data_IF_241870994726
#
_entry.id   IF_241870994726
#
_cell.length_a   1.000
_cell.length_b   1.000
_cell.length_c   1.000
_cell.angle_alpha   90.00
_cell.angle_beta   90.00
_cell.angle_gamma   90.00
#
_symmetry.space_group_name_H-M   'P 1'
#
loop_
_entity.id
_entity.type
_entity.pdbx_description
1 polymer ?
#
# COMPACT_ATOMS: atom_id res chain seq x y z
N UNK A 1 -5.48 7.69 5.46
CA UNK A 1 -4.14 7.42 5.84
C UNK A 1 -3.81 7.55 7.45
N UNK A 2 -3.57 8.62 8.26
CA UNK A 2 -3.07 9.16 9.41
C UNK A 2 -3.21 7.84 10.32
N UNK A 3 -4.72 7.43 10.62
CA UNK A 3 -4.87 6.34 11.16
C UNK A 3 -4.14 5.04 11.08
N UNK A 4 -4.09 4.22 10.29
CA UNK A 4 -3.41 3.72 9.48
C UNK A 4 -2.06 3.41 9.39
N UNK A 5 -1.55 4.97 9.49
CA UNK A 5 0.14 4.62 9.71
C UNK A 5 0.39 4.90 11.15
N UNK A 6 -0.54 5.15 12.21
CA UNK A 6 -0.56 5.64 13.53
C UNK A 6 -0.38 3.86 14.06
N UNK A 7 -1.32 3.33 13.61
CA UNK A 7 -1.35 1.30 14.04
C UNK A 7 0.25 0.86 13.51
N UNK A 8 0.22 1.36 12.67
CA UNK A 8 1.31 0.30 12.05
C UNK A 8 2.43 0.20 12.76
N UNK A 9 2.90 1.98 12.78
CA UNK A 9 4.05 2.30 13.51
C UNK A 9 4.10 1.73 15.20
N UNK A 10 2.49 2.38 16.28
CA UNK A 10 2.22 2.01 17.39
C UNK A 10 2.55 0.59 17.22
N UNK A 11 2.11 -0.55 16.81
CA UNK A 11 2.55 -2.00 16.72
C UNK A 11 3.36 -2.76 16.30
N UNK A 12 4.30 -1.72 15.26
CA UNK A 12 5.45 -2.05 14.70
C UNK A 12 5.06 -3.08 13.47
N UNK A 13 4.10 -3.16 12.71
CA UNK A 13 3.36 -4.14 11.96
C UNK A 13 4.21 -3.84 10.65
N UNK A 14 4.18 -4.42 9.35
CA UNK A 14 4.72 -3.97 8.56
C UNK A 14 3.65 -3.73 7.88
N UNK A 15 2.69 -3.96 7.49
CA UNK A 15 1.49 -2.96 7.00
C UNK A 15 0.50 -2.80 7.67
N UNK A 16 -1.00 -2.03 6.87
CA UNK A 16 -2.42 -2.30 7.39
C UNK A 16 -3.22 -2.00 6.07
N UNK A 17 -4.18 -2.75 6.05
CA UNK A 17 -5.57 -2.32 5.47
C UNK A 17 -6.77 -2.21 6.01
N UNK A 18 -7.64 -0.84 5.04
CA UNK A 18 -9.14 -0.74 5.26
C UNK A 18 -9.81 -1.45 4.52
N UNK A 19 -10.75 -2.58 4.62
CA UNK A 19 -11.40 -2.68 3.39
C UNK A 19 -12.49 -2.44 4.02
N UNK A 20 -13.83 -1.65 2.98
CA UNK A 20 -14.65 -0.72 2.96
C UNK A 20 -16.28 -1.63 1.92
N UNK A 21 -17.13 -2.01 2.83
CA UNK A 21 -18.30 -2.37 2.19
C UNK A 21 -18.93 -1.15 1.02
N UNK A 22 -18.77 -2.35 -0.44
CA UNK A 22 -19.31 -1.55 -1.70
C UNK A 22 -21.19 -1.86 -1.46
N UNK A 23 -21.63 -1.15 -1.45
CA UNK A 23 -23.65 -1.18 -1.23
C UNK A 23 -23.55 -2.04 -2.44
N UNK A 24 -22.88 -1.27 -3.47
CA UNK A 24 -23.73 -2.21 -4.93
C UNK A 24 -23.12 -3.28 -5.37
N UNK A 25 -21.92 -3.99 -4.58
CA UNK A 25 -22.20 -5.12 -5.00
C UNK A 25 -21.62 -6.01 -3.67
N UNK A 26 -21.91 -5.52 -2.81
CA UNK A 26 -22.42 -6.25 -1.55
C UNK A 26 -21.27 -7.08 -1.25
N UNK A 27 -19.85 -6.47 -1.33
CA UNK A 27 -18.70 -7.66 -0.80
C UNK A 27 -17.73 -6.19 -0.02
N UNK A 28 -17.14 -6.41 0.35
CA UNK A 28 -15.63 -5.73 1.29
C UNK A 28 -14.61 -5.70 0.08
N UNK A 29 -14.27 -4.28 -0.63
CA UNK A 29 -13.28 -3.89 -1.59
C UNK A 29 -12.53 -3.45 -0.60
N UNK A 30 -11.33 -3.13 -1.19
CA UNK A 30 -10.00 -2.48 -0.73
C UNK A 30 -10.09 -1.01 -0.90
N UNK A 31 -10.51 -0.23 0.10
CA UNK A 31 -10.28 1.45 0.51
C UNK A 31 -9.14 2.13 0.75
N UNK A 32 -8.10 1.48 1.25
CA UNK A 32 -7.03 2.41 1.49
C UNK A 32 -5.79 1.33 2.29
N UNK A 33 -4.52 1.63 3.07
CA UNK A 33 -3.60 1.39 3.42
C UNK A 33 -2.53 1.73 3.84
N UNK A 34 -1.73 1.44 4.36
CA UNK A 34 -0.44 2.02 4.54
C UNK A 34 0.96 0.75 4.70
N UNK A 35 2.03 0.84 4.15
CA UNK A 35 3.01 0.19 3.85
C UNK A 35 4.23 0.51 4.62
N UNK A 36 4.80 0.17 6.26
CA UNK A 36 5.36 0.37 6.85
C UNK A 36 7.03 -0.73 6.97
N UNK A 37 7.07 -1.43 5.72
CA UNK A 37 8.22 -1.99 5.27
C UNK A 37 8.52 -2.61 6.88
N UNK A 38 9.63 -3.66 6.45
CA UNK A 38 10.14 -4.54 7.19
C UNK A 38 10.39 -3.87 8.53
N UNK A 39 10.00 -4.13 9.69
CA UNK A 39 10.07 -3.53 10.76
C UNK A 39 11.18 -3.69 11.87
N UNK A 40 11.35 -4.56 11.62
CA UNK A 40 12.76 -5.91 12.50
C UNK A 40 14.14 -4.82 12.48
N UNK A 41 14.14 -3.67 11.40
CA UNK A 41 15.04 -3.18 11.39
C UNK A 41 15.58 -1.96 12.30
N UNK A 42 14.01 -1.29 12.70
CA UNK A 42 13.92 -0.13 13.71
C UNK A 42 14.86 0.09 15.00
N UNK A 43 14.71 -1.16 15.90
CA UNK A 43 15.10 -0.77 17.11
C UNK A 43 16.93 -0.42 17.27
N UNK A 44 17.73 0.11 16.19
CA UNK A 44 18.77 1.11 16.11
C UNK A 44 19.15 2.07 15.80
N UNK A 45 17.77 2.99 15.40
CA UNK A 45 17.97 3.74 14.49
C UNK A 45 17.70 5.39 15.38
N UNK A 46 18.36 6.42 15.58
CA UNK A 46 18.00 7.73 16.33
C UNK A 46 16.96 8.68 15.80
N UNK A 47 16.62 9.06 16.91
CA UNK A 47 15.53 10.57 16.75
C UNK A 47 15.57 10.85 15.60
N UNK A 48 16.18 11.53 14.82
CA UNK A 48 16.88 12.51 13.56
C UNK A 48 16.62 11.60 12.83
N UNK A 49 16.64 10.67 12.36
CA UNK A 49 16.55 9.69 11.20
C UNK A 49 15.19 9.23 10.32
N UNK A 50 14.25 9.20 11.73
CA UNK A 50 12.80 8.89 12.04
C UNK A 50 12.38 9.69 11.22
N UNK A 51 12.70 11.16 11.34
CA UNK A 51 11.59 11.67 10.31
C UNK A 51 11.78 11.76 8.40
N UNK A 52 13.13 11.32 8.38
CA UNK A 52 13.40 10.78 6.98
C UNK A 52 12.77 9.25 6.22
N UNK A 53 13.06 8.88 7.33
CA UNK A 53 12.09 7.20 7.32
C UNK A 53 10.82 7.18 6.87
N UNK A 54 10.36 8.14 7.82
CA UNK A 54 8.32 7.93 7.64
C UNK A 54 8.22 8.86 6.71
N UNK A 55 9.11 9.90 5.80
CA UNK A 55 8.67 10.65 4.63
C UNK A 55 8.82 9.15 3.41
N UNK A 56 10.08 9.06 3.57
CA UNK A 56 10.20 7.57 2.39
C UNK A 56 9.05 6.71 2.87
N UNK A 57 8.85 5.92 4.21
CA UNK A 57 7.49 4.83 3.82
C UNK A 57 6.11 5.62 3.19
N UNK A 58 5.84 6.70 3.95
CA UNK A 58 4.81 7.57 2.86
C UNK A 58 4.98 7.75 1.52
N UNK A 59 6.10 8.02 1.17
CA UNK A 59 6.32 7.91 -0.53
C UNK A 59 6.64 6.53 -1.07
N UNK A 60 6.79 5.26 -0.14
CA UNK A 60 6.65 4.28 -0.54
C UNK A 60 5.65 3.68 -0.87
N UNK A 61 4.38 3.57 -0.03
CA UNK A 61 2.87 3.49 0.47
C UNK A 61 2.06 3.97 -0.99
N UNK A 62 2.93 5.05 -1.03
CA UNK A 62 2.02 5.76 -2.42
C UNK A 62 2.40 5.11 -4.25
N UNK A 63 3.92 4.64 -3.82
CA UNK A 63 4.60 4.55 -4.96
C UNK A 63 4.34 2.92 -5.49
N UNK A 64 3.64 2.32 -4.41
CA UNK A 64 2.51 0.85 -4.22
C UNK A 64 1.56 1.19 -4.60
N UNK A 65 0.94 2.33 -4.49
CA UNK A 65 -0.74 2.40 -4.70
C UNK A 65 -0.98 2.93 -5.76
N UNK A 66 -0.10 4.08 -6.74
CA UNK A 66 0.02 4.12 -8.17
C UNK A 66 0.41 3.23 -8.75
N UNK A 67 1.45 2.43 -8.93
CA UNK A 67 1.90 1.38 -9.36
C UNK A 67 0.63 0.18 -9.27
N UNK A 68 -0.29 -0.03 -8.38
CA UNK A 68 -1.57 -0.97 -8.41
C UNK A 68 -2.59 0.07 -9.15
N UNK A 69 -2.94 1.17 -9.29
CA UNK A 69 -3.61 2.11 -10.32
C UNK A 69 -3.22 2.02 -11.71
N UNK A 70 -2.23 1.88 -11.68
CA UNK A 70 -1.63 1.81 -13.52
C UNK A 70 -1.62 0.91 -13.98
N UNK A 71 -1.68 -0.37 -12.99
CA UNK A 71 -2.02 -2.40 -13.41
C UNK A 71 -3.20 -2.27 -13.74
N UNK A 72 -4.23 -1.59 -12.99
CA UNK A 72 -5.41 -2.36 -12.73
C UNK A 72 -5.85 -1.34 -14.02
N UNK A 73 -5.78 0.12 -14.57
CA UNK A 73 -6.32 0.50 -15.43
C UNK A 73 -5.84 -0.02 -16.90
N UNK A 74 -4.95 -0.64 -16.66
CA UNK A 74 -4.24 -1.03 -18.42
C UNK A 74 -4.71 -2.48 -18.68
N UNK A 75 -5.69 -3.03 -17.65
CA UNK A 75 -6.53 -4.34 -17.81
C UNK A 75 -7.54 -3.57 -18.68
N UNK A 76 -8.23 -2.21 -18.38
CA UNK A 76 -9.14 -1.43 -18.87
C UNK A 76 -8.96 -0.50 -20.11
N UNK A 77 -8.57 -1.30 -21.03
CA UNK A 77 -7.81 -0.34 -22.28
C UNK A 77 -8.05 1.29 -22.26
N UNK A 78 -8.05 2.30 -21.83
CA UNK A 78 -7.78 3.39 -22.28
C UNK A 78 -5.91 4.21 -21.81
N UNK A 79 -5.75 4.57 -23.01
CA UNK A 79 -3.61 4.97 -22.57
C UNK A 79 -3.88 6.35 -21.65
N UNK A 80 -3.88 6.19 -20.21
CA UNK A 80 -3.47 7.40 -20.32
C UNK A 80 -1.94 8.30 -20.41
N UNK A 81 -2.30 9.53 -20.80
CA UNK A 81 -1.03 10.49 -20.81
C UNK A 81 -0.52 11.04 -19.65
N UNK A 82 0.38 11.28 -18.94
CA UNK A 82 1.57 11.33 -17.94
C UNK A 82 1.63 10.39 -16.77
N UNK A 83 2.95 10.04 -17.29
CA UNK A 83 3.62 9.69 -16.06
C UNK A 83 4.92 10.63 -15.82
N UNK A 84 5.51 11.13 -14.23
CA UNK A 84 6.12 11.53 -14.22
C UNK A 84 7.90 10.43 -13.60
N UNK A 85 8.56 10.48 -14.58
CA UNK A 85 9.93 9.67 -14.34
C UNK A 85 10.17 9.39 -13.32
N UNK A 86 11.08 8.15 -12.91
CA UNK A 86 10.91 6.80 -12.02
C UNK A 86 9.50 6.30 -11.72
N UNK A 87 9.15 5.44 -12.83
CA UNK A 87 7.87 4.10 -12.27
C UNK A 87 8.43 2.76 -11.23
N UNK A 88 8.03 2.73 -10.05
CA UNK A 88 8.04 1.86 -9.44
C UNK A 88 8.06 0.05 -10.53
N UNK A 89 8.80 -0.26 -11.02
CA UNK A 89 8.66 -1.39 -11.82
C UNK A 89 7.92 -2.57 -10.96
N UNK A 90 7.02 -3.60 -11.14
CA UNK A 90 6.95 -5.07 -10.56
C UNK A 90 7.90 -5.64 -10.03
N UNK A 91 8.74 -5.67 -11.14
CA UNK A 91 10.29 -6.16 -10.99
C UNK A 91 11.13 -6.14 -10.39
N UNK A 92 10.98 -4.61 -9.48
CA UNK A 92 11.80 -4.06 -8.59
C UNK A 92 11.14 -4.43 -7.11
N UNK A 93 9.85 -5.21 -6.88
CA UNK A 93 9.07 -5.44 -5.61
C UNK A 93 9.52 -6.46 -4.81
N UNK A 94 9.80 -5.70 -3.42
CA UNK A 94 9.95 -7.51 -2.78
C UNK A 94 8.68 -8.15 -2.57
N UNK A 95 9.20 -9.24 -1.98
CA UNK A 95 7.84 -10.55 -2.08
C UNK A 95 6.65 -9.57 -0.97
N UNK A 96 7.20 -8.83 -0.01
CA UNK A 96 6.07 -8.21 0.75
C UNK A 96 5.85 -7.63 0.24
N UNK A 97 6.21 -6.81 -0.52
CA UNK A 97 5.57 -5.31 -1.19
C UNK A 97 5.00 -6.12 -2.43
N UNK A 98 5.10 -6.86 -3.03
CA UNK A 98 3.75 -7.68 -3.84
C UNK A 98 2.54 -8.12 -3.37
N UNK A 99 3.08 -8.81 -2.12
CA UNK A 99 1.92 -9.16 -1.39
C UNK A 99 1.28 -8.46 -0.68
N UNK A 100 1.81 -7.39 -0.88
CA UNK A 100 1.05 -5.53 -0.39
C UNK A 100 0.07 -5.11 -1.27
N UNK A 101 0.69 -5.57 -2.56
CA UNK A 101 0.35 -4.82 -4.12
C UNK A 101 -1.26 -5.56 -4.03
N UNK A 102 -0.74 -7.15 -4.13
CA UNK A 102 -1.75 -8.19 -4.01
C UNK A 102 -2.99 -8.22 -3.33
N UNK A 103 -2.73 -7.82 -2.71
CA UNK A 103 -4.00 -7.71 -1.51
C UNK A 103 -4.73 -6.55 -2.20
N UNK A 104 -4.16 -6.05 -2.76
CA UNK A 104 -4.98 -4.14 -3.17
C UNK A 104 -6.17 -4.75 -3.85
N UNK A 105 -6.31 -5.90 -4.79
CA UNK A 105 -7.00 -6.24 -5.90
C UNK A 105 -8.16 -7.44 -5.36
N UNK A 106 -8.13 -7.36 -4.25
CA UNK A 106 -9.07 -8.45 -3.67
C UNK A 106 -10.42 -8.09 -3.30
N UNK A 107 -11.34 -9.15 -3.08
CA UNK A 107 -12.97 -8.26 -2.67
C UNK A 107 -13.49 -10.13 -2.20
N UNK A 108 -14.06 -9.22 -0.79
CA UNK A 108 -14.81 -10.15 -0.14
C UNK A 108 -16.00 -10.23 0.50
N UNK A 109 -17.19 -11.98 0.19
CA UNK A 109 -18.46 -11.69 0.76
C UNK A 109 -18.13 -11.36 2.39
N UNK A 110 -19.13 -10.32 3.03
CA UNK A 110 -19.53 -10.40 4.48
C UNK A 110 -19.13 -11.64 4.98
N UNK A 111 -18.32 -12.08 5.79
CA UNK A 111 -18.30 -13.52 6.54
C UNK A 111 -17.64 -14.31 6.32
N UNK A 112 -16.93 -14.04 5.24
CA UNK A 112 -15.46 -14.44 3.96
C UNK A 112 -14.11 -14.40 4.71
N UNK A 113 -13.69 -14.88 4.48
CA UNK A 113 -11.89 -14.87 4.70
C UNK A 113 -10.95 -15.40 4.63
#
# INVERSE_FOLDING_TARGET
MQLLQSVVQSLQWTYSFFWQLCPEQGVLVWADGYYNGNVRIRKMVQPSELSGEEAFLIQRSQQLRQLYESLSVAETKVPSVHQPSIELSPGDLTETEWFYLVCMSFAFPPGCG
#
